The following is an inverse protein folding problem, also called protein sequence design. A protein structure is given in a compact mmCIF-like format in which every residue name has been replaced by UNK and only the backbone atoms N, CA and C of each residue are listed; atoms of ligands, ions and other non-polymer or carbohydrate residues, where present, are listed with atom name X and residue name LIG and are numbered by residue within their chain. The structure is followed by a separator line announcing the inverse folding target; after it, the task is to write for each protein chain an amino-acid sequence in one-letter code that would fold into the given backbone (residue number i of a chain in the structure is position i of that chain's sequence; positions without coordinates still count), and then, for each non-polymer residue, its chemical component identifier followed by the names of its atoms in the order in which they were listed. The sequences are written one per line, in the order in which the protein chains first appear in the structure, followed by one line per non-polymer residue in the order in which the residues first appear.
data_IF_773745795664
#
_entry.id   IF_773745795664
#
_cell.length_a   1.000
_cell.length_b   1.000
_cell.length_c   1.000
_cell.angle_alpha   90.00
_cell.angle_beta   90.00
_cell.angle_gamma   90.00
#
_symmetry.space_group_name_H-M   'P 1'
#
loop_
_entity.id
_entity.type
_entity.pdbx_description
1 polymer ?
#
# COMPACT_ATOMS: atom_id res chain seq x y z
N UNK A 1 -2.32 -7.86 20.22
CA UNK A 1 -1.62 -8.27 19.18
C UNK A 1 -0.60 -7.12 18.05
N UNK A 2 -1.13 -5.70 17.85
CA UNK A 2 -0.56 -4.18 17.68
C UNK A 2 0.72 -4.54 18.83
N UNK A 3 0.61 -4.43 20.00
CA UNK A 3 1.92 -4.45 21.34
C UNK A 3 3.31 -5.24 20.84
N UNK A 4 2.61 -6.76 20.14
CA UNK A 4 3.95 -7.68 20.00
C UNK A 4 4.19 -7.48 18.53
N UNK A 5 3.50 -7.06 17.54
CA UNK A 5 4.21 -6.21 16.18
C UNK A 5 4.86 -5.34 16.39
N UNK A 6 5.13 -3.85 17.52
CA UNK A 6 5.56 -3.00 17.69
C UNK A 6 6.80 -3.88 18.38
N UNK A 7 7.00 -4.58 19.01
CA UNK A 7 8.59 -5.22 19.78
C UNK A 7 9.52 -5.58 18.62
N UNK A 8 9.06 -5.76 17.29
CA UNK A 8 9.92 -6.04 16.34
C UNK A 8 11.31 -5.64 16.45
N UNK A 9 12.94 -5.90 16.12
CA UNK A 9 13.78 -5.20 16.39
C UNK A 9 14.36 -5.48 14.94
N UNK A 10 15.00 -4.36 14.38
CA UNK A 10 15.84 -4.12 13.04
C UNK A 10 17.33 -4.43 13.44
N UNK A 11 17.79 -4.23 12.15
CA UNK A 11 19.52 -5.30 12.37
C UNK A 11 20.20 -3.69 13.15
N UNK A 12 19.22 -2.56 12.07
CA UNK A 12 20.12 -0.80 12.24
C UNK A 12 19.66 -0.48 12.99
N UNK A 13 18.80 -1.10 14.16
CA UNK A 13 18.39 0.72 15.46
C UNK A 13 17.40 1.09 14.78
N UNK A 14 16.48 0.55 13.69
CA UNK A 14 15.05 1.85 13.49
C UNK A 14 14.29 1.09 14.31
N UNK A 15 13.44 2.10 14.71
CA UNK A 15 12.40 1.79 15.71
C UNK A 15 11.12 1.48 14.77
N UNK A 16 10.06 0.18 14.91
CA UNK A 16 8.84 -0.13 14.74
C UNK A 16 8.06 0.54 14.96
N UNK A 17 6.91 1.14 14.18
CA UNK A 17 5.34 1.50 14.68
C UNK A 17 4.19 0.81 14.38
N UNK A 18 3.13 0.57 14.91
CA UNK A 18 1.91 -0.04 13.98
C UNK A 18 0.89 0.14 14.44
N UNK A 19 -0.15 0.57 13.71
CA UNK A 19 -1.52 1.22 13.74
C UNK A 19 -2.67 -0.05 12.89
N UNK A 20 -3.40 -0.13 13.77
CA UNK A 20 -4.37 -1.30 12.75
C UNK A 20 -5.29 0.01 11.88
N UNK A 21 -5.68 -0.20 11.19
CA UNK A 21 -6.74 0.40 10.10
C UNK A 21 -8.28 -0.23 10.77
N UNK A 22 -9.11 0.36 11.84
CA UNK A 22 -10.30 -0.22 11.82
C UNK A 22 -11.40 -0.18 10.84
N UNK A 23 -11.12 0.94 9.94
CA UNK A 23 -12.25 1.39 8.84
C UNK A 23 -12.43 -0.39 8.15
N UNK A 24 -14.35 -0.64 8.24
CA UNK A 24 -14.89 -1.66 7.05
C UNK A 24 -14.70 -0.90 6.00
N UNK A 25 -14.19 -1.86 4.85
CA UNK A 25 -13.99 -1.37 3.30
C UNK A 25 -14.77 -2.56 3.12
N UNK A 26 -16.12 -1.76 2.25
CA UNK A 26 -16.87 -3.02 1.50
C UNK A 26 -16.06 -3.79 0.49
N UNK A 27 -16.32 -4.85 0.98
CA UNK A 27 -15.67 -6.05 -0.25
C UNK A 27 -16.61 -6.02 -1.54
N UNK A 28 -15.93 -6.67 -2.83
CA UNK A 28 -16.86 -6.59 -3.90
C UNK A 28 -16.74 -5.39 -4.69
N UNK A 29 -16.61 -4.04 -4.08
CA UNK A 29 -16.37 -2.84 -5.46
C UNK A 29 -15.56 -3.01 -6.41
N UNK A 30 -16.06 -3.14 -7.40
CA UNK A 30 -15.19 -3.28 -8.75
C UNK A 30 -15.62 -2.08 -8.98
N UNK A 31 -14.16 -1.66 -9.54
CA UNK A 31 -14.06 -0.19 -10.29
C UNK A 31 -14.33 -0.82 -11.92
N UNK A 32 -14.76 0.41 -12.66
CA UNK A 32 -15.42 -0.47 -13.95
C UNK A 32 -13.86 -0.47 -14.80
N UNK A 33 -14.06 -1.47 -15.82
CA UNK A 33 -13.16 -2.23 -16.55
C UNK A 33 -12.28 -1.03 -17.51
N UNK A 34 -12.80 0.10 -17.93
CA UNK A 34 -11.98 1.30 -18.64
C UNK A 34 -11.05 1.78 -17.62
N UNK A 35 -11.85 1.89 -16.38
CA UNK A 35 -10.65 2.47 -15.22
C UNK A 35 -9.93 1.86 -14.75
N UNK A 36 -9.59 0.33 -14.77
CA UNK A 36 -8.74 -0.67 -14.93
C UNK A 36 -7.70 -0.56 -15.74
N UNK A 37 -8.01 -0.63 -17.66
CA UNK A 37 -7.23 -0.70 -18.51
C UNK A 37 -6.54 0.56 -18.55
N UNK A 38 -6.98 1.83 -18.35
CA UNK A 38 -6.19 2.87 -18.23
C UNK A 38 -5.38 3.35 -16.98
N UNK A 39 -5.93 2.85 -16.08
CA UNK A 39 -5.08 2.94 -14.75
C UNK A 39 -3.66 3.30 -14.90
N UNK A 40 -2.62 4.18 -15.14
CA UNK A 40 -0.90 4.16 -15.16
C UNK A 40 -0.42 3.70 -13.74
N UNK A 41 0.36 2.22 -13.54
CA UNK A 41 1.32 2.44 -12.64
C UNK A 41 2.67 2.39 -13.07
N UNK A 42 3.12 3.34 -12.12
CA UNK A 42 4.39 3.93 -12.18
C UNK A 42 5.33 3.43 -11.16
N UNK A 43 6.48 2.73 -11.53
CA UNK A 43 7.14 1.78 -10.78
C UNK A 43 8.49 2.35 -10.27
N UNK A 44 8.26 2.59 -8.78
CA UNK A 44 9.78 3.25 -8.39
C UNK A 44 11.49 2.92 -9.01
N UNK A 45 12.11 4.08 -9.49
CA UNK A 45 13.17 3.84 -10.30
C UNK A 45 14.55 3.16 -9.09
N UNK A 46 14.27 2.88 -8.46
CA UNK A 46 15.23 2.10 -7.30
C UNK A 46 15.02 1.26 -6.89
N UNK A 47 13.38 0.30 -6.61
CA UNK A 47 12.94 -0.54 -6.00
C UNK A 47 11.73 -1.16 -6.79
N UNK A 48 11.90 -1.12 -8.22
CA UNK A 48 10.50 -1.43 -8.99
C UNK A 48 9.91 -2.46 -8.78
N UNK A 49 10.35 -3.54 -8.02
CA UNK A 49 9.53 -4.60 -7.23
C UNK A 49 8.64 -4.74 -6.52
N UNK A 50 9.19 -3.59 -5.57
CA UNK A 50 8.53 -3.23 -4.00
C UNK A 50 8.01 -2.02 -3.87
N UNK A 51 8.15 -1.10 -4.50
CA UNK A 51 7.15 0.07 -4.83
C UNK A 51 6.79 0.44 -6.36
N UNK A 52 5.83 1.07 -6.50
CA UNK A 52 4.60 1.37 -7.02
C UNK A 52 3.80 2.46 -6.60
N UNK A 53 3.62 3.22 -7.51
CA UNK A 53 2.26 4.91 -7.33
C UNK A 53 1.75 4.13 -8.47
N UNK A 54 0.11 3.84 -8.29
CA UNK A 54 -0.92 3.97 -9.00
C UNK A 54 -1.44 5.69 -9.48
N UNK A 55 -1.14 5.70 -10.46
CA UNK A 55 -1.62 7.63 -11.18
C UNK A 55 -2.91 7.42 -11.46
N UNK A 56 -3.80 7.32 -10.62
CA UNK A 56 -4.92 8.42 -11.44
C UNK A 56 -4.92 9.48 -12.66
N UNK A 57 -5.41 9.17 -13.84
CA UNK A 57 -5.94 10.17 -14.58
C UNK A 57 -6.54 10.80 -14.13
N UNK A 58 -6.81 12.20 -14.11
CA UNK A 58 -7.54 13.28 -14.05
C UNK A 58 -8.77 13.04 -15.24
N UNK A 59 -10.05 12.97 -14.54
CA UNK A 59 -11.45 13.15 -15.37
C UNK A 59 -11.45 14.38 -16.25
#
# INVERSE_FOLDING_TARGET
MKELMATAKTKTGLKVFTTVLDKVYQTGRKVTEEFKESMEIVFDAYLPKWNYTAKPQAA
#
